data_IF_998372792982
#
_entry.id   IF_998372792982
#
_cell.length_a   1.000
_cell.length_b   1.000
_cell.length_c   1.000
_cell.angle_alpha   90.00
_cell.angle_beta   90.00
_cell.angle_gamma   90.00
#
_symmetry.space_group_name_H-M   'P 1'
#
loop_
_entity.id
_entity.type
_entity.pdbx_description
1 polymer ?
#
# COMPACT_ATOMS: atom_id res chain seq x y z
N UNK A 1 -16.09 1.42 -12.10
CA UNK A 1 -16.10 1.92 -11.12
C UNK A 1 -14.98 1.19 -10.32
N UNK A 2 -14.19 1.92 -9.53
CA UNK A 2 -13.19 0.93 -8.67
C UNK A 2 -13.98 0.25 -7.76
N UNK A 3 -14.28 -0.87 -7.36
CA UNK A 3 -15.06 -1.52 -5.08
C UNK A 3 -13.59 -1.90 -5.07
N UNK A 4 -12.84 -0.84 -4.64
CA UNK A 4 -11.68 -0.58 -3.45
C UNK A 4 -11.95 -1.81 -2.52
N UNK A 5 -13.12 -1.43 -1.84
CA UNK A 5 -13.64 -2.07 -0.39
C UNK A 5 -13.44 -3.65 -0.92
N UNK A 6 -13.99 -4.43 -2.12
CA UNK A 6 -14.06 -5.64 -2.24
C UNK A 6 -12.60 -6.31 -2.47
N UNK A 7 -11.75 -5.32 -3.27
CA UNK A 7 -10.84 -5.36 -3.15
C UNK A 7 -9.70 -5.67 -2.01
N UNK A 8 -9.57 -4.53 -1.28
CA UNK A 8 -9.07 -4.62 0.15
C UNK A 8 -9.61 -5.38 1.08
N UNK A 9 -10.50 -6.00 1.39
CA UNK A 9 -11.40 -6.74 2.07
C UNK A 9 -10.19 -8.00 2.38
N UNK A 10 -9.51 -9.08 2.06
CA UNK A 10 -8.88 -9.91 2.59
C UNK A 10 -7.76 -9.05 3.49
N UNK A 11 -6.82 -7.62 3.09
CA UNK A 11 -5.76 -7.42 3.78
C UNK A 11 -6.66 -6.36 5.14
N UNK A 12 -7.60 -5.84 4.92
CA UNK A 12 -8.75 -5.62 5.95
C UNK A 12 -8.38 -6.85 6.88
N UNK A 13 -9.23 -8.17 6.85
CA UNK A 13 -9.29 -8.98 7.22
C UNK A 13 -8.06 -9.29 8.22
N UNK A 14 -7.16 -9.42 7.28
CA UNK A 14 -5.26 -9.99 8.02
C UNK A 14 -5.39 -8.67 9.26
N UNK A 15 -5.55 -7.48 8.82
CA UNK A 15 -5.10 -6.38 9.81
C UNK A 15 -6.35 -6.98 11.04
N UNK A 16 -7.34 -7.36 10.49
CA UNK A 16 -8.57 -7.15 12.23
C UNK A 16 -8.15 -8.10 12.61
N UNK A 17 -7.66 -9.15 12.36
CA UNK A 17 -6.95 -10.25 13.25
C UNK A 17 -5.94 -10.29 13.49
N UNK A 18 -5.18 -8.64 13.66
CA UNK A 18 -3.57 -8.91 14.16
C UNK A 18 -2.18 -10.26 13.18
N UNK A 19 -2.86 -10.26 12.18
CA UNK A 19 -1.92 -10.96 11.34
C UNK A 19 -0.90 -10.06 10.88
N UNK A 20 -1.08 -9.00 10.46
CA UNK A 20 -0.39 -7.89 10.23
C UNK A 20 -0.32 -6.50 10.18
N UNK A 21 0.12 -5.51 10.78
CA UNK A 21 0.16 -4.62 11.40
C UNK A 21 -0.95 -3.78 10.71
N UNK A 22 -0.38 -3.30 9.69
CA UNK A 22 -1.01 -2.53 8.77
C UNK A 22 -1.31 -3.21 7.24
N UNK A 23 -1.55 -1.87 6.28
CA UNK A 23 -2.01 -2.46 5.25
C UNK A 23 -2.46 -1.69 3.96
N UNK A 24 -1.89 -1.35 2.83
CA UNK A 24 -2.34 -0.16 1.85
C UNK A 24 -2.41 -0.36 0.53
N UNK A 25 -3.75 0.07 -0.12
CA UNK A 25 -4.19 -0.58 -1.51
C UNK A 25 -4.05 0.66 -2.32
N UNK A 26 -3.73 0.58 -3.31
CA UNK A 26 -3.45 1.49 -4.40
C UNK A 26 -3.76 1.16 -5.93
N UNK A 27 -5.51 1.21 -6.48
CA UNK A 27 -5.42 1.32 -7.90
C UNK A 27 -5.37 1.86 -8.62
N UNK A 28 -4.99 2.50 -10.05
CA UNK A 28 -4.94 3.47 -11.48
C UNK A 28 -5.36 2.44 -12.19
N UNK A 29 -6.49 3.41 -12.81
CA UNK A 29 -7.36 2.53 -14.30
C UNK A 29 -6.59 3.11 -14.98
N UNK A 30 -6.49 2.63 -16.57
CA UNK A 30 -5.79 3.17 -17.81
C UNK A 30 -6.45 4.68 -17.92
N UNK A 31 -8.03 4.61 -17.66
CA UNK A 31 -8.59 6.03 -17.77
C UNK A 31 -8.34 6.58 -16.91
N UNK A 32 -6.97 7.03 -16.21
CA UNK A 32 -6.50 7.27 -15.14
C UNK A 32 -7.39 7.47 -13.48
N UNK A 33 -8.36 6.86 -13.36
CA UNK A 33 -9.25 6.86 -11.95
C UNK A 33 -7.84 5.99 -11.02
N UNK A 34 -8.42 6.87 -9.67
CA UNK A 34 -7.59 6.02 -8.61
C UNK A 34 -8.35 6.34 -7.28
N UNK A 35 -8.27 5.05 -6.44
CA UNK A 35 -9.02 4.66 -5.49
C UNK A 35 -7.34 4.55 -4.68
N UNK A 36 -7.24 4.55 -3.43
CA UNK A 36 -6.89 4.52 -1.94
C UNK A 36 -7.56 3.76 -0.97
N UNK A 37 -6.61 2.98 -0.13
CA UNK A 37 -7.14 2.30 0.70
C UNK A 37 -6.18 1.99 2.12
N UNK A 38 -6.34 2.38 2.81
CA UNK A 38 -5.53 1.65 4.39
C UNK A 38 -5.94 1.48 5.54
N UNK A 39 -4.93 0.68 6.32
CA UNK A 39 -5.65 0.03 7.66
C UNK A 39 -4.83 -0.48 8.25
N UNK A 40 -4.61 -0.33 9.38
CA UNK A 40 -4.25 -0.13 11.02
C UNK A 40 -2.97 0.48 11.31
N UNK A 41 -1.77 -0.23 11.44
CA UNK A 41 -0.65 1.07 12.19
C UNK A 41 0.70 0.95 10.69
N UNK A 42 1.10 1.67 10.77
CA UNK A 42 2.69 1.81 9.92
C UNK A 42 3.77 1.59 11.06
N UNK A 43 3.55 2.12 12.24
CA UNK A 43 4.67 1.29 13.09
C UNK A 43 3.59 0.93 14.67
N UNK A 44 4.25 -0.21 14.95
CA UNK A 44 3.83 -0.63 16.61
C UNK A 44 4.67 0.03 17.44
N UNK A 45 5.88 -0.29 16.95
CA UNK A 45 7.23 0.34 18.39
C UNK A 45 7.52 1.85 17.70
N UNK A 46 8.53 2.22 18.78
CA UNK A 46 7.91 2.41 20.40
C UNK A 46 6.60 2.57 20.64
N UNK A 47 6.14 3.72 19.68
CA UNK A 47 4.58 3.25 19.95
C UNK A 47 3.85 3.01 19.00
N UNK A 48 2.36 2.39 19.08
CA UNK A 48 1.62 2.38 17.68
C UNK A 48 1.46 4.06 17.03
N UNK A 49 1.82 3.84 15.87
CA UNK A 49 1.51 5.20 14.72
C UNK A 49 0.16 4.12 13.99
N UNK A 50 -0.84 5.28 13.53
CA UNK A 50 -1.43 4.96 12.59
C UNK A 50 -1.09 5.12 11.33
N UNK A 51 -1.51 4.06 10.61
CA UNK A 51 -0.79 3.88 8.66
C UNK A 51 -2.10 5.18 8.11
N UNK A 52 -1.48 6.32 7.49
CA UNK A 52 -1.91 7.19 6.47
C UNK A 52 -1.54 6.97 5.20
N UNK A 53 -2.67 7.58 4.04
CA UNK A 53 -2.02 7.96 2.46
C UNK A 53 -0.66 8.53 2.73
N UNK A 54 0.08 9.25 3.47
CA UNK A 54 0.91 9.94 3.28
C UNK A 54 2.79 9.19 3.74
N UNK A 55 2.33 8.01 4.25
CA UNK A 55 3.42 7.06 4.93
C UNK A 55 4.45 6.77 3.58
N UNK A 56 5.43 6.81 3.82
CA UNK A 56 6.35 6.46 3.25
C UNK A 56 6.80 4.43 3.51
N UNK A 57 6.89 4.03 2.47
CA UNK A 57 7.71 2.97 2.80
C UNK A 57 9.10 2.48 1.58
N UNK A 58 9.59 1.51 2.49
CA UNK A 58 10.44 1.16 1.50
C UNK A 58 10.17 0.07 0.46
N UNK A 59 10.79 0.36 -1.12
CA UNK A 59 10.33 -0.08 -2.35
C UNK A 59 10.83 -1.12 -2.55
N UNK A 60 12.29 -1.89 -1.44
CA UNK A 60 12.78 -2.65 -1.77
C UNK A 60 13.22 -3.04 -3.13
N UNK A 61 12.45 -4.71 -3.83
CA UNK A 61 12.89 -4.61 -4.81
C UNK A 61 11.64 -4.29 -6.18
N UNK A 62 10.79 -3.53 -5.70
CA UNK A 62 10.18 -2.57 -6.87
C UNK A 62 11.32 -1.57 -7.34
N UNK A 63 12.84 -1.02 -6.49
CA UNK A 63 13.06 -0.14 -7.13
C UNK A 63 14.28 -0.23 -8.52
N UNK A 64 13.84 -1.46 -8.74
CA UNK A 64 14.76 -2.22 -9.47
C UNK A 64 14.04 -2.11 -11.43
N UNK A 65 12.74 -1.64 -10.98
CA UNK A 65 11.69 -2.11 -12.18
C UNK A 65 11.18 -0.69 -12.28
N UNK A 66 11.40 0.60 -11.18
CA UNK A 66 10.93 1.45 -11.49
C UNK A 66 12.24 2.72 -11.80
N UNK A 67 13.32 2.34 -10.86
CA UNK A 67 14.36 3.08 -11.56
C UNK A 67 15.34 2.45 -11.79
N UNK A 68 16.31 1.65 -11.43
CA UNK A 68 17.17 0.68 -12.17
C UNK A 68 17.14 0.61 -13.52
N UNK A 69 16.09 0.21 -14.10
CA UNK A 69 15.92 -0.11 -15.09
C UNK A 69 15.52 0.90 -16.00
N UNK A 70 14.40 2.16 -15.85
CA UNK A 70 14.51 3.43 -16.22
C UNK A 70 15.67 3.43 -16.54
N UNK A 71 16.57 4.01 -15.77
CA UNK A 71 17.62 4.67 -15.73
C UNK A 71 18.69 4.13 -16.80
N UNK A 72 18.66 3.05 -17.20
CA UNK A 72 19.58 1.96 -17.89
C UNK A 72 19.26 1.97 -19.40
N UNK A 73 17.52 2.27 -19.54
CA UNK A 73 17.32 2.38 -21.21
C UNK A 73 16.49 3.62 -21.58
N UNK A 74 16.28 4.62 -20.62
CA UNK A 74 16.09 5.98 -20.65
C UNK A 74 17.55 6.98 -20.74
#
# INVERSE_FOLDING_TARGET
>A
MIDIERAFAPAAAAVAEGRIPGATLGIVTADGKRAVQVAGHAALLPQPEALTEAHWFDLASVTKVIATTTMILQ
#
